data_IF_621535374408
#
_entry.id   IF_621535374408
#
_cell.length_a   1.000
_cell.length_b   1.000
_cell.length_c   1.000
_cell.angle_alpha   90.00
_cell.angle_beta   90.00
_cell.angle_gamma   90.00
#
_symmetry.space_group_name_H-M   'P 1'
#
loop_
_entity.id
_entity.type
_entity.pdbx_description
1 polymer ?
#
# COMPACT_ATOMS: atom_id res chain seq x y z
N UNK A 1 14.15 9.92 11.30
CA UNK A 1 14.28 10.15 9.72
C UNK A 1 14.70 8.88 9.14
N UNK A 2 15.35 8.12 10.05
CA UNK A 2 15.76 6.17 9.39
C UNK A 2 14.84 5.58 8.83
N UNK A 3 13.81 5.32 9.89
CA UNK A 3 12.72 4.54 8.86
C UNK A 3 12.22 4.37 7.96
N UNK A 4 12.20 5.26 7.21
CA UNK A 4 11.56 5.94 5.89
C UNK A 4 12.48 5.03 4.84
N UNK A 5 13.41 5.38 5.22
CA UNK A 5 14.61 5.10 3.86
C UNK A 5 15.13 3.49 3.72
N UNK A 6 14.56 2.92 5.23
CA UNK A 6 14.39 1.03 4.66
C UNK A 6 13.36 0.71 4.05
N UNK A 7 12.22 0.85 4.03
CA UNK A 7 11.02 0.98 3.18
C UNK A 7 11.02 0.97 1.66
N UNK A 8 12.05 2.22 1.24
CA UNK A 8 12.17 2.63 -0.19
C UNK A 8 13.43 1.76 -0.30
N UNK A 9 14.59 1.05 0.03
CA UNK A 9 15.54 0.19 -0.17
C UNK A 9 14.73 -1.02 -0.44
N UNK A 10 13.99 -1.05 0.94
CA UNK A 10 13.33 -2.82 0.73
C UNK A 10 12.54 -2.90 -0.84
N UNK A 11 12.12 -1.41 -0.68
CA UNK A 11 11.27 -1.33 -2.31
C UNK A 11 11.87 -2.08 -3.64
N UNK A 12 12.69 -1.05 -3.67
CA UNK A 12 13.68 -1.73 -4.54
C UNK A 12 14.59 -3.11 -4.49
N UNK A 13 15.15 -3.51 -3.62
CA UNK A 13 15.56 -4.77 -3.48
C UNK A 13 14.33 -5.83 -4.22
N UNK A 14 12.98 -5.20 -4.03
CA UNK A 14 11.94 -6.18 -4.12
C UNK A 14 11.52 -5.74 -5.56
N UNK A 15 11.52 -4.65 -6.15
CA UNK A 15 11.21 -4.31 -7.85
C UNK A 15 12.51 -5.27 -8.31
N UNK A 16 13.69 -5.30 -8.16
CA UNK A 16 15.16 -5.35 -9.18
C UNK A 16 15.13 -7.19 -9.06
N UNK A 17 14.78 -7.64 -7.64
CA UNK A 17 14.60 -8.89 -7.85
C UNK A 17 13.15 -9.84 -8.66
N UNK A 18 11.86 -9.26 -8.19
CA UNK A 18 10.98 -9.66 -8.62
C UNK A 18 10.17 -9.23 -10.48
N UNK A 19 10.53 -8.56 -10.66
CA UNK A 19 10.84 -7.17 -11.77
C UNK A 19 11.37 -6.98 -12.76
N UNK A 20 12.15 -7.68 -13.03
CA UNK A 20 13.21 -7.39 -13.92
C UNK A 20 13.33 -7.26 -15.04
N UNK A 21 13.46 -5.59 -16.08
CA UNK A 21 13.33 -5.40 -17.09
C UNK A 21 11.83 -4.87 -16.99
N UNK A 22 10.81 -4.77 -16.32
CA UNK A 22 9.96 -4.27 -16.36
C UNK A 22 9.90 -2.65 -15.79
N UNK A 23 8.96 -2.05 -15.86
CA UNK A 23 9.05 -0.98 -15.49
C UNK A 23 7.57 -0.41 -14.88
N UNK A 24 7.34 0.38 -13.62
CA UNK A 24 6.48 0.62 -12.87
C UNK A 24 5.88 1.85 -13.05
N UNK A 25 4.23 1.33 -13.31
CA UNK A 25 3.55 2.91 -13.00
C UNK A 25 3.52 2.70 -11.10
N UNK A 26 4.02 4.34 -11.18
CA UNK A 26 3.94 4.57 -9.94
C UNK A 26 2.25 5.52 -9.75
N UNK A 27 1.95 4.89 -8.03
CA UNK A 27 0.81 5.32 -7.95
C UNK A 27 0.67 6.17 -6.62
N UNK A 28 0.58 7.06 -6.14
CA UNK A 28 0.17 8.05 -5.39
C UNK A 28 -1.28 8.47 -5.07
N UNK A 29 -1.35 8.21 -3.54
CA UNK A 29 -2.45 8.84 -3.00
C UNK A 29 -2.00 8.88 -1.44
N UNK A 30 -2.99 10.26 -1.35
CA UNK A 30 -2.60 10.56 0.36
C UNK A 30 -3.66 11.14 1.19
N UNK A 31 -4.02 10.43 2.45
CA UNK A 31 -4.78 11.28 3.22
C UNK A 31 -4.72 11.36 4.84
N UNK A 32 -4.80 12.38 5.44
CA UNK A 32 -4.39 13.25 6.58
C UNK A 32 -6.08 12.18 7.09
N UNK A 33 -5.93 11.54 8.39
CA UNK A 33 -6.56 11.25 9.42
C UNK A 33 -7.50 12.14 10.18
N UNK A 34 -8.67 12.84 9.74
CA UNK A 34 -9.36 13.90 10.54
C UNK A 34 -10.38 13.47 11.72
N UNK A 35 -10.07 12.20 12.29
CA UNK A 35 -10.99 11.30 13.32
C UNK A 35 -10.51 11.17 14.55
N UNK A 36 -11.19 10.64 15.58
CA UNK A 36 -10.75 10.18 16.96
C UNK A 36 -9.88 8.60 16.69
N UNK A 37 -9.91 7.90 15.61
CA UNK A 37 -9.16 7.12 15.71
C UNK A 37 -8.19 7.26 15.19
N UNK A 38 -7.46 5.45 15.42
CA UNK A 38 -5.79 6.02 15.00
C UNK A 38 -5.92 5.54 13.63
N UNK A 39 -5.09 6.00 12.71
CA UNK A 39 -5.61 6.35 11.17
C UNK A 39 -4.96 4.86 10.60
N UNK A 40 -4.04 4.09 11.56
CA UNK A 40 -3.87 2.83 10.74
C UNK A 40 -4.68 1.64 11.05
N UNK A 41 -5.30 1.71 12.08
CA UNK A 41 -6.44 0.37 12.23
C UNK A 41 -7.58 0.85 11.38
N UNK A 42 -7.78 2.20 11.04
CA UNK A 42 -8.95 2.36 10.12
C UNK A 42 -8.30 2.16 8.39
N UNK A 43 -7.13 2.26 8.50
CA UNK A 43 -6.57 1.13 7.30
C UNK A 43 -6.23 -0.27 7.04
N UNK A 44 -6.27 -0.72 8.10
CA UNK A 44 -6.13 -2.34 8.14
C UNK A 44 -7.15 -2.52 7.91
N UNK A 45 -8.38 -2.50 8.95
CA UNK A 45 -9.88 -2.34 8.53
C UNK A 45 -10.55 -2.53 7.18
N UNK A 46 -10.24 -0.87 6.40
CA UNK A 46 -10.38 -0.66 5.23
C UNK A 46 -9.88 -1.63 4.17
N UNK A 47 -8.40 -2.57 4.21
CA UNK A 47 -7.90 -3.31 3.67
C UNK A 47 -8.52 -4.77 3.99
N UNK A 48 -9.63 -4.97 4.96
CA UNK A 48 -10.15 -6.33 5.41
C UNK A 48 -9.32 -6.70 6.07
N UNK A 49 -7.88 -6.65 6.82
CA UNK A 49 -7.42 -7.19 7.89
C UNK A 49 -8.40 -7.30 9.32
N UNK A 50 -8.23 -8.38 9.64
CA UNK A 50 -8.92 -9.22 10.59
C UNK A 50 -7.95 -9.20 11.82
N UNK A 51 -6.56 -9.18 11.57
CA UNK A 51 -5.68 -9.57 12.66
C UNK A 51 -4.22 -9.07 12.64
N UNK A 52 -3.33 -9.49 13.39
CA UNK A 52 -1.94 -8.54 13.07
C UNK A 52 -1.40 -9.67 11.70
N UNK A 53 -0.93 -8.86 10.89
CA UNK A 53 0.00 -9.51 10.00
C UNK A 53 1.05 -9.56 10.39
N UNK A 54 2.13 -10.52 9.52
CA UNK A 54 3.35 -10.89 10.32
C UNK A 54 4.42 -10.81 8.78
N UNK A 55 5.31 -10.26 8.56
CA UNK A 55 6.38 -10.60 7.43
C UNK A 55 6.30 -11.64 7.17
N UNK A 56 5.97 -12.32 5.22
CA UNK A 56 5.91 -12.99 4.80
C UNK A 56 4.99 -13.80 5.28
N UNK A 57 3.17 -13.12 5.62
CA UNK A 57 2.02 -13.63 5.56
C UNK A 57 1.91 -13.95 4.29
N UNK A 58 1.12 -14.92 3.48
CA UNK A 58 0.06 -14.63 2.85
C UNK A 58 -1.10 -13.74 3.03
N UNK A 59 -1.42 -12.46 2.32
CA UNK A 59 -2.63 -11.78 2.58
C UNK A 59 -3.41 -11.62 1.61
N UNK A 60 -4.85 -11.23 1.64
CA UNK A 60 -5.73 -10.89 0.72
C UNK A 60 -6.21 -9.89 1.11
N UNK A 61 -5.99 -8.52 1.09
CA UNK A 61 -6.68 -7.12 1.05
C UNK A 61 -8.00 -7.24 0.03
N UNK A 62 -8.87 -6.40 0.47
CA UNK A 62 -10.37 -6.10 -0.09
C UNK A 62 -10.67 -4.88 -0.18
N UNK A 63 -9.57 -3.51 -0.37
CA UNK A 63 -10.12 -2.32 -0.51
C UNK A 63 -11.96 -2.15 -1.30
N UNK A 64 -12.61 -1.31 -0.88
CA UNK A 64 -13.93 -1.52 -1.60
C UNK A 64 -13.37 -1.02 -3.06
N UNK A 65 -14.36 -0.91 -4.20
CA UNK A 65 -14.03 -0.44 -5.43
C UNK A 65 -12.49 -0.96 -6.47
N UNK A 66 -11.72 -1.80 -5.47
CA UNK A 66 -10.92 -2.88 -6.02
C UNK A 66 -11.10 -4.38 -6.10
N UNK A 67 -10.41 -5.19 -6.74
CA UNK A 67 -10.14 -6.49 -7.03
C UNK A 67 -9.20 -6.80 -6.07
N UNK A 68 -9.71 -8.16 -5.45
CA UNK A 68 -8.67 -8.24 -4.12
C UNK A 68 -7.41 -8.31 -4.36
N UNK A 69 -6.49 -8.23 -3.64
CA UNK A 69 -4.87 -7.92 -3.79
C UNK A 69 -4.52 -9.17 -2.92
N UNK A 70 -4.29 -9.94 -3.90
CA UNK A 70 -3.20 -11.33 -2.82
C UNK A 70 -1.78 -11.43 -3.25
N UNK A 71 -1.16 -11.56 -1.97
CA UNK A 71 0.09 -11.51 -2.11
C UNK A 71 0.79 -12.12 -0.60
N UNK A 72 2.48 -11.33 -0.67
CA UNK A 72 2.72 -11.55 0.15
C UNK A 72 2.99 -10.22 0.87
N UNK A 73 3.27 -10.64 2.34
CA UNK A 73 3.28 -9.21 3.08
C UNK A 73 4.69 -9.63 3.44
N UNK A 74 5.24 -8.35 1.88
CA UNK A 74 7.33 -8.85 2.56
C UNK A 74 7.70 -7.44 3.14
N UNK A 75 6.76 -6.87 3.89
CA UNK A 75 7.54 -5.55 4.38
C UNK A 75 6.21 -5.08 5.79
N UNK A 76 7.09 -5.75 6.90
CA UNK A 76 6.05 -4.81 7.96
C UNK A 76 6.68 -4.27 9.04
N UNK A 77 6.37 -2.98 9.53
CA UNK A 77 6.94 -2.23 10.51
C UNK A 77 6.10 -1.72 10.95
N UNK A 78 6.32 -1.03 12.13
CA UNK A 78 5.07 0.07 13.05
C UNK A 78 4.70 1.09 11.80
N UNK A 79 4.09 1.24 11.27
CA UNK A 79 3.26 2.11 10.38
C UNK A 79 3.61 1.56 8.98
N UNK A 80 4.11 0.77 8.60
CA UNK A 80 4.55 0.38 7.46
C UNK A 80 3.82 -1.18 7.08
N UNK A 81 2.75 -1.21 5.68
CA UNK A 81 2.88 -2.74 5.86
C UNK A 81 2.85 -2.71 3.97
N UNK A 82 4.24 -3.59 3.79
CA UNK A 82 4.26 -3.52 2.20
C UNK A 82 3.66 -5.00 1.74
N UNK A 83 3.41 -4.90 0.26
CA UNK A 83 2.77 -6.15 0.14
C UNK A 83 3.30 -6.47 -1.59
N UNK A 84 3.81 -7.93 -1.58
CA UNK A 84 4.23 -7.92 -3.06
C UNK A 84 3.45 -8.77 -3.49
N UNK A 85 2.93 -8.84 -4.49
CA UNK A 85 2.01 -9.65 -5.41
C UNK A 85 2.63 -9.91 -6.67
N UNK A 86 1.92 -10.61 -7.83
CA UNK A 86 2.66 -11.11 -9.05
C UNK A 86 2.84 -9.99 -10.47
N UNK A 87 2.24 -8.84 -10.25
CA UNK A 87 1.80 -7.55 -10.96
C UNK A 87 1.95 -6.32 -10.15
N UNK A 88 2.52 -6.56 -8.84
CA UNK A 88 2.78 -4.91 -8.38
C UNK A 88 3.22 -5.30 -7.14
N UNK A 89 3.52 -3.96 -6.86
CA UNK A 89 4.68 -4.02 -4.91
C UNK A 89 3.45 -2.35 -4.52
N UNK A 90 2.61 -2.86 -3.36
CA UNK A 90 1.29 -2.15 -2.69
C UNK A 90 2.31 -1.47 -1.50
N UNK A 91 2.72 -0.71 -0.92
CA UNK A 91 2.84 0.31 -0.23
C UNK A 91 2.18 1.21 0.43
N UNK A 92 1.74 0.78 2.04
CA UNK A 92 0.58 1.51 2.81
C UNK A 92 1.86 2.00 3.66
N UNK A 93 1.99 3.55 4.16
CA UNK A 93 2.38 3.81 4.81
C UNK A 93 1.86 4.96 5.80
N UNK A 94 1.99 5.03 6.97
CA UNK A 94 1.86 6.22 8.27
C UNK A 94 3.23 7.32 8.39
N UNK A 95 2.59 8.32 7.96
CA UNK A 95 3.10 9.15 7.59
C UNK A 95 3.56 10.65 9.04
N UNK A 96 3.96 11.44 9.26
CA UNK A 96 3.60 12.59 10.34
C UNK A 96 2.14 12.89 10.23
N UNK A 97 2.08 13.27 11.28
CA UNK A 97 0.63 14.04 11.19
C UNK A 97 -0.78 13.03 11.14
N UNK A 98 -0.82 11.75 10.92
CA UNK A 98 -1.57 10.69 11.15
C UNK A 98 -1.82 10.89 9.39
N UNK A 99 -1.30 10.56 8.35
CA UNK A 99 -1.84 10.60 6.81
C UNK A 99 -0.96 9.26 6.57
N UNK A 100 -2.41 8.66 5.94
CA UNK A 100 -1.91 7.22 5.34
C UNK A 100 -1.58 8.04 4.07
N UNK A 101 -0.66 7.43 3.21
CA UNK A 101 0.11 7.42 1.88
C UNK A 101 0.04 5.95 1.25
N UNK A 102 -0.49 6.46 0.10
CA UNK A 102 0.09 4.73 -0.72
C UNK A 102 0.48 5.29 -1.75
N UNK A 103 1.36 3.92 -1.94
CA UNK A 103 3.14 4.37 -2.91
C UNK A 103 3.26 3.34 -3.77
N UNK A 104 1.95 2.70 -4.49
CA UNK A 104 2.27 1.33 -5.26
C UNK A 104 2.93 1.83 -6.31
N UNK A 105 3.47 0.65 -6.54
CA UNK A 105 4.74 0.25 -7.78
C UNK A 105 3.83 -1.18 -8.76
N UNK A 106 3.21 -0.84 -9.89
CA UNK A 106 2.16 -1.58 -10.18
C UNK A 106 2.49 -1.77 -12.04
N UNK A 107 3.17 -3.08 -11.82
CA UNK A 107 3.89 -4.10 -13.71
C UNK A 107 2.67 -4.49 -14.77
N UNK A 108 1.15 -3.74 -14.22
CA UNK A 108 0.16 -4.02 -15.68
C UNK A 108 0.56 -3.19 -16.40
N UNK A 109 0.19 -3.84 -17.72
CA UNK A 109 0.10 -3.51 -19.24
C UNK A 109 -1.71 -2.80 -19.08
N UNK A 110 -1.74 -1.62 -19.60
CA UNK A 110 -3.12 -1.02 -20.26
C UNK A 110 -4.01 -0.52 -19.25
N UNK A 111 -3.54 -0.04 -18.27
CA UNK A 111 -3.46 0.26 -17.10
C UNK A 111 -3.17 2.02 -16.99
N UNK A 112 -4.77 2.60 -17.05
CA UNK A 112 -4.22 3.96 -17.17
C UNK A 112 -3.85 4.97 -15.72
N UNK A 113 -3.01 5.63 -15.37
CA UNK A 113 -2.33 5.85 -14.20
C UNK A 113 -3.15 6.84 -13.41
N UNK A 114 -4.08 7.90 -13.94
CA UNK A 114 -4.76 9.05 -13.37
C UNK A 114 -5.71 8.02 -12.69
N UNK A 115 -5.98 7.48 -13.89
CA UNK A 115 -7.93 6.45 -12.81
C UNK A 115 -7.60 5.72 -11.61
N UNK A 116 -6.29 5.33 -11.65
CA UNK A 116 -5.86 4.07 -10.31
C UNK A 116 -5.40 5.58 -9.02
N UNK A 117 -4.45 5.91 -9.61
CA UNK A 117 -4.60 7.12 -8.48
C UNK A 117 -5.74 7.65 -7.95
N UNK A 118 -6.57 7.89 -8.92
CA UNK A 118 -8.13 8.83 -8.11
C UNK A 118 -8.84 7.70 -7.50
N UNK A 119 -8.63 6.52 -8.00
CA UNK A 119 -9.45 5.14 -7.40
C UNK A 119 -9.01 5.19 -5.80
N UNK A 120 -7.66 5.34 -5.60
CA UNK A 120 -7.05 5.09 -4.49
C UNK A 120 -7.37 6.77 -3.56
N UNK A 121 -7.39 7.21 -4.61
CA UNK A 121 -7.67 9.14 -3.11
C UNK A 121 -8.89 8.80 -2.92
N UNK A 122 -9.86 8.75 -4.19
CA UNK A 122 -10.85 8.18 -3.38
C UNK A 122 -11.41 7.38 -2.24
N UNK A 123 -10.96 5.93 -2.30
CA UNK A 123 -10.95 4.86 -1.33
C UNK A 123 -10.25 5.52 -0.06
N UNK A 124 -9.14 6.09 0.07
CA UNK A 124 -8.58 6.93 1.08
C UNK A 124 -9.73 7.95 1.66
N UNK A 125 -10.49 8.69 0.87
CA UNK A 125 -11.14 9.58 1.21
C UNK A 125 -12.14 8.75 1.89
N UNK A 126 -12.98 7.49 1.77
CA UNK A 126 -14.19 7.15 1.62
C UNK A 126 -13.98 6.62 3.69
N UNK A 127 -12.35 5.85 3.56
CA UNK A 127 -12.13 5.05 4.89
C UNK A 127 -12.25 6.20 6.20
N UNK A 128 -11.45 7.82 5.69
CA UNK A 128 -11.71 8.50 6.73
C UNK A 128 -12.55 9.54 6.28
N UNK A 129 -13.89 9.41 5.73
CA UNK A 129 -14.80 10.42 6.47
C UNK A 129 -15.64 10.13 7.79
#
# INVERSE_FOLDING_TARGET
MERGWDMYLHTLDQYLTHFPGQFALVVFAARAAGGAEPAWEVLERGLGLSGKVVQGDRVRLTPEGFAPIEGVADYVAPGFLGVRTGDGLYRFILSQGDTVVVGHHIFADKIDPRKVEQAWQDWLTKIFL
#
